data_IF_071514697837
#
_entry.id   IF_071514697837
#
_cell.length_a   1.000
_cell.length_b   1.000
_cell.length_c   1.000
_cell.angle_alpha   90.00
_cell.angle_beta   90.00
_cell.angle_gamma   90.00
#
_symmetry.space_group_name_H-M   'P 1'
#
loop_
_entity.id
_entity.type
_entity.pdbx_description
1 polymer ?
#
# COMPACT_ATOMS: atom_id res chain seq x y z
N UNK A 1 -8.87 -22.73 -13.98
CA UNK A 1 -9.06 -23.78 -12.66
C UNK A 1 -9.23 -23.47 -11.32
N UNK A 2 -9.96 -23.52 -11.14
CA UNK A 2 -10.05 -23.17 -9.37
C UNK A 2 -9.64 -24.07 -8.29
N UNK A 3 -8.45 -24.84 -8.19
CA UNK A 3 -7.92 -25.89 -7.76
C UNK A 3 -8.08 -27.04 -8.37
N UNK A 4 -8.95 -27.96 -8.55
CA UNK A 4 -8.66 -29.12 -9.60
C UNK A 4 -10.40 -28.40 -10.58
N UNK A 5 -10.92 -28.21 -10.15
CA UNK A 5 -12.66 -27.46 -10.86
C UNK A 5 -11.70 -26.54 -11.94
N UNK A 6 -12.75 -26.83 -13.27
CA UNK A 6 -12.47 -26.52 -14.55
C UNK A 6 -13.54 -25.24 -14.90
N UNK A 7 -13.78 -24.05 -14.29
CA UNK A 7 -14.43 -22.80 -15.29
C UNK A 7 -14.38 -22.53 -15.98
N UNK A 8 -15.46 -22.14 -16.76
CA UNK A 8 -15.63 -21.40 -18.26
C UNK A 8 -16.51 -20.74 -18.26
N UNK A 9 -15.86 -19.48 -18.89
CA UNK A 9 -16.43 -18.06 -18.83
C UNK A 9 -16.49 -17.61 -20.28
N UNK A 10 -17.04 -16.37 -20.59
CA UNK A 10 -17.00 -15.78 -22.14
C UNK A 10 -15.76 -14.92 -22.14
N UNK A 11 -15.67 -14.18 -20.61
CA UNK A 11 -14.90 -13.30 -20.37
C UNK A 11 -14.13 -13.47 -18.89
N UNK A 12 -13.13 -13.42 -18.46
CA UNK A 12 -12.54 -13.40 -16.82
C UNK A 12 -11.77 -11.74 -16.83
N UNK A 13 -12.24 -11.60 -15.62
CA UNK A 13 -11.49 -10.39 -14.83
C UNK A 13 -10.88 -10.76 -14.05
N UNK A 14 -9.31 -10.46 -14.33
CA UNK A 14 -8.03 -10.15 -13.55
C UNK A 14 -8.03 -9.66 -12.65
N UNK A 15 -8.41 -9.30 -11.23
CA UNK A 15 -8.22 -8.33 -10.31
C UNK A 15 -7.45 -9.48 -9.12
N UNK A 16 -6.49 -10.08 -9.54
CA UNK A 16 -5.64 -10.87 -8.55
C UNK A 16 -4.24 -10.25 -8.20
N UNK A 17 -4.34 -8.97 -8.19
CA UNK A 17 -3.21 -8.18 -7.21
C UNK A 17 -2.08 -8.05 -8.18
N UNK A 18 -1.04 -7.59 -7.58
CA UNK A 18 0.43 -6.88 -8.41
C UNK A 18 0.95 -7.62 -8.60
N UNK A 19 1.35 -9.96 -8.38
CA UNK A 19 1.64 -10.19 -9.05
C UNK A 19 0.97 -10.96 -10.29
N UNK A 20 -0.07 -10.26 -10.11
CA UNK A 20 -1.19 -11.17 -11.35
C UNK A 20 -0.66 -12.28 -12.03
N UNK A 21 -0.85 -13.67 -11.37
CA UNK A 21 -0.30 -15.08 -12.58
C UNK A 21 -1.29 -15.23 -13.52
N UNK A 22 -2.93 -14.41 -13.79
CA UNK A 22 -3.71 -14.79 -14.58
C UNK A 22 -3.27 -13.85 -15.85
N UNK A 23 -2.59 -12.31 -15.69
CA UNK A 23 -2.10 -12.02 -16.72
C UNK A 23 -1.04 -12.18 -17.16
N UNK A 24 -0.17 -12.60 -16.48
CA UNK A 24 1.36 -13.74 -16.95
C UNK A 24 0.72 -14.63 -17.65
N UNK A 25 0.27 -15.97 -17.21
CA UNK A 25 -0.26 -16.90 -17.81
C UNK A 25 -1.28 -16.32 -19.75
N UNK A 26 -1.55 -15.27 -19.55
CA UNK A 26 -2.17 -14.61 -20.69
C UNK A 26 -1.36 -13.86 -22.01
N UNK A 27 -0.12 -14.10 -21.50
CA UNK A 27 0.97 -13.58 -22.56
C UNK A 27 1.07 -12.13 -22.24
N UNK A 28 0.41 -11.32 -20.90
CA UNK A 28 0.75 -9.74 -20.71
C UNK A 28 1.99 -10.02 -19.99
N UNK A 29 2.59 -8.67 -20.51
CA UNK A 29 3.89 -8.43 -19.75
C UNK A 29 4.06 -8.50 -18.32
N UNK A 30 5.18 -8.86 -17.64
CA UNK A 30 5.25 -9.58 -16.40
C UNK A 30 6.07 -7.65 -15.90
N UNK A 31 5.64 -7.69 -14.39
CA UNK A 31 6.72 -6.76 -13.90
C UNK A 31 7.62 -7.09 -13.49
N UNK A 32 9.04 -5.99 -13.43
CA UNK A 32 10.25 -6.52 -12.91
C UNK A 32 10.07 -6.27 -11.44
N UNK A 33 11.13 -6.28 -11.08
CA UNK A 33 11.52 -6.19 -9.75
C UNK A 33 11.67 -4.58 -8.94
N UNK A 34 12.67 -4.22 -9.62
CA UNK A 34 12.15 -2.56 -9.92
C UNK A 34 11.17 -1.98 -9.90
N UNK A 35 9.87 -2.46 -10.73
CA UNK A 35 8.83 -1.97 -10.60
C UNK A 35 7.47 -2.01 -9.70
N UNK A 36 8.40 -2.44 -8.06
CA UNK A 36 7.95 -2.33 -7.42
C UNK A 36 8.33 -1.72 -5.89
N UNK A 37 6.88 -1.61 -4.96
CA UNK A 37 7.28 -0.84 -4.13
C UNK A 37 6.84 -2.20 -2.88
N UNK A 38 7.02 -1.80 -1.81
CA UNK A 38 6.85 -2.66 -0.26
C UNK A 38 6.12 -1.55 0.89
N UNK A 39 4.36 -1.41 0.72
CA UNK A 39 3.98 -0.88 1.67
C UNK A 39 3.72 -1.77 3.62
N UNK A 40 4.21 -1.40 4.22
CA UNK A 40 3.75 -2.15 5.60
C UNK A 40 3.11 -1.40 6.13
N UNK A 41 2.24 -1.71 7.40
CA UNK A 41 1.32 -1.13 7.92
C UNK A 41 0.75 -1.52 9.15
N UNK A 42 0.31 -0.62 10.05
CA UNK A 42 0.27 -1.20 11.44
C UNK A 42 -1.22 -0.52 11.33
N UNK A 43 -1.74 -0.96 12.05
CA UNK A 43 -3.28 -0.57 12.38
C UNK A 43 -3.18 -0.59 14.15
N UNK A 44 -3.30 0.33 14.69
CA UNK A 44 -3.14 1.31 16.00
C UNK A 44 -4.15 1.31 16.67
N UNK A 45 -5.43 0.92 17.80
CA UNK A 45 -6.48 0.94 18.20
C UNK A 45 -6.39 2.10 19.63
N UNK A 46 -7.12 3.18 19.18
CA UNK A 46 -7.06 4.07 20.02
C UNK A 46 -8.93 4.98 20.33
N UNK A 47 -9.01 4.90 21.13
CA UNK A 47 -10.63 5.81 21.95
C UNK A 47 -10.64 6.94 20.74
N UNK A 48 -11.86 6.85 19.93
CA UNK A 48 -12.29 7.99 19.05
C UNK A 48 -11.66 9.41 19.34
N UNK A 49 -12.63 9.38 20.71
CA UNK A 49 -12.23 11.16 21.31
C UNK A 49 -10.86 11.32 21.31
N UNK A 50 -9.60 10.29 21.90
CA UNK A 50 -8.08 10.62 21.57
C UNK A 50 -7.57 10.73 20.37
N UNK A 51 -8.22 10.13 19.07
CA UNK A 51 -8.15 10.35 18.16
C UNK A 51 -8.38 12.24 17.36
N UNK A 52 -9.44 12.57 17.73
CA UNK A 52 -10.14 13.28 17.46
C UNK A 52 -9.60 14.75 18.24
N UNK A 53 -9.24 15.02 19.35
CA UNK A 53 -8.20 15.53 20.34
C UNK A 53 -6.62 15.24 19.66
N UNK A 54 -6.21 14.52 19.50
CA UNK A 54 -4.62 14.46 18.99
C UNK A 54 -4.14 15.01 17.56
N UNK A 55 -5.35 14.73 16.32
CA UNK A 55 -5.59 15.53 15.49
C UNK A 55 -6.30 16.27 14.86
N UNK A 56 -6.71 17.61 15.99
CA UNK A 56 -7.88 18.30 15.98
C UNK A 56 -8.90 18.35 15.40
N UNK A 57 -9.32 17.14 15.23
CA UNK A 57 -10.40 16.67 14.57
C UNK A 57 -12.31 17.12 14.91
N UNK A 58 -12.96 17.70 14.24
CA UNK A 58 -14.30 17.98 14.44
C UNK A 58 -15.03 16.25 14.43
N UNK A 59 -15.89 16.27 15.41
CA UNK A 59 -16.84 14.78 14.83
C UNK A 59 -16.78 14.28 13.80
N UNK A 60 -16.76 13.28 13.12
CA UNK A 60 -16.49 12.63 11.73
C UNK A 60 -15.60 13.22 10.96
N UNK A 61 -15.11 13.99 11.41
CA UNK A 61 -13.71 14.22 10.54
C UNK A 61 -12.79 13.25 10.38
N UNK A 62 -11.76 12.98 9.12
CA UNK A 62 -10.51 12.42 9.29
C UNK A 62 -8.99 13.14 9.06
N UNK A 63 -8.27 12.91 9.12
CA UNK A 63 -6.87 12.96 8.88
C UNK A 63 -6.07 12.27 8.12
N UNK A 64 -5.77 12.89 6.90
CA UNK A 64 -4.63 11.49 6.20
C UNK A 64 -3.31 12.56 6.22
N UNK A 65 -2.18 12.30 7.04
CA UNK A 65 -0.69 12.78 7.07
C UNK A 65 0.59 12.02 6.06
N UNK A 66 0.40 12.82 5.13
CA UNK A 66 1.84 12.08 4.76
C UNK A 66 3.65 12.80 4.82
N UNK A 67 4.67 11.77 5.03
CA UNK A 67 5.74 11.94 5.61
C UNK A 67 7.27 11.48 4.55
N UNK A 68 7.66 12.46 3.89
CA UNK A 68 8.79 12.14 2.73
C UNK A 68 10.50 12.44 3.93
N UNK A 69 10.94 12.05 3.36
CA UNK A 69 12.63 12.10 4.09
C UNK A 69 13.07 11.22 4.65
N UNK A 70 13.36 11.72 6.17
CA UNK A 70 13.97 10.83 6.87
C UNK A 70 13.22 10.10 7.58
N UNK A 71 11.99 9.43 7.42
CA UNK A 71 11.28 8.51 7.81
C UNK A 71 11.22 7.42 7.10
N UNK A 72 11.99 7.16 6.24
CA UNK A 72 12.51 6.13 5.24
C UNK A 72 14.04 6.25 5.08
N UNK A 73 14.89 6.81 5.91
CA UNK A 73 15.86 6.78 5.84
C UNK A 73 17.13 6.97 4.52
N UNK A 74 16.08 8.31 3.78
CA UNK A 74 16.16 9.08 2.57
C UNK A 74 16.18 7.75 1.65
N UNK A 75 15.90 6.29 1.66
CA UNK A 75 15.04 5.24 0.78
C UNK A 75 14.35 6.02 0.00
N UNK A 76 14.06 5.77 -1.22
CA UNK A 76 12.65 6.66 -2.05
C UNK A 76 11.38 5.72 -1.43
N UNK A 77 10.74 7.01 -1.57
CA UNK A 77 9.06 6.40 -1.01
C UNK A 77 8.68 7.14 0.38
N UNK A 78 8.04 7.22 1.37
CA UNK A 78 7.54 7.91 2.23
C UNK A 78 6.39 6.97 3.01
N UNK A 79 6.36 7.91 4.33
CA UNK A 79 5.47 7.22 5.37
C UNK A 79 4.22 7.95 5.49
N UNK A 80 2.94 7.56 6.24
CA UNK A 80 1.72 8.01 6.10
C UNK A 80 0.74 7.32 7.51
N UNK A 81 0.03 7.99 8.15
CA UNK A 81 -0.82 8.55 8.64
C UNK A 81 -2.15 8.64 8.81
N UNK A 82 -2.91 7.68 8.72
CA UNK A 82 -4.62 8.30 8.45
C UNK A 82 -5.30 7.46 9.60
N UNK A 83 -6.32 8.56 10.20
CA UNK A 83 -7.02 8.61 10.99
C UNK A 83 -8.26 7.89 10.72
N UNK A 84 -8.87 6.75 11.23
CA UNK A 84 -10.29 5.97 11.50
C UNK A 84 -10.86 6.05 12.59
N UNK A 85 -11.87 5.59 12.52
CA UNK A 85 -13.28 6.37 13.90
C UNK A 85 -12.46 5.62 15.39
N UNK A 86 -11.74 4.57 15.43
CA UNK A 86 -11.52 3.96 16.51
C UNK A 86 -9.96 3.40 16.24
N UNK A 87 -9.01 3.80 15.43
CA UNK A 87 -7.79 3.45 15.14
C UNK A 87 -7.23 3.86 14.04
N UNK A 88 -5.27 4.29 14.31
CA UNK A 88 -4.80 4.77 13.46
C UNK A 88 -4.34 3.67 12.34
N UNK A 89 -4.34 4.16 10.79
CA UNK A 89 -3.70 3.46 9.76
C UNK A 89 -2.05 4.25 9.52
N UNK A 90 -0.94 3.51 9.85
CA UNK A 90 0.78 3.81 10.14
C UNK A 90 0.91 3.01 9.38
N UNK A 91 2.05 3.73 8.62
CA UNK A 91 2.94 2.39 7.73
C UNK A 91 3.79 3.67 6.86
N UNK A 92 4.40 2.71 5.84
CA UNK A 92 5.80 3.28 5.18
C UNK A 92 5.38 2.52 3.73
N UNK A 93 5.89 3.02 2.90
CA UNK A 93 5.95 2.65 1.21
C UNK A 93 7.62 3.05 1.09
N UNK A 94 8.31 2.07 0.32
CA UNK A 94 9.45 2.12 -0.01
C UNK A 94 8.96 1.23 -1.38
N UNK A 95 10.76 1.52 -2.25
CA UNK A 95 10.81 1.17 -3.11
C UNK A 95 11.69 -0.49 -2.88
N UNK A 96 11.18 -1.46 -3.11
CA UNK A 96 12.29 -2.99 -3.23
C UNK A 96 13.69 -2.55 -3.35
N UNK A 97 13.87 -2.47 -4.91
CA UNK A 97 15.13 -2.19 -4.90
C UNK A 97 16.24 -1.69 -4.54
N UNK A 98 15.93 -0.61 -3.61
CA UNK A 98 16.75 0.68 -2.99
C UNK A 98 16.91 0.06 -1.66
N UNK A 99 15.58 -0.95 -1.25
CA UNK A 99 15.72 -1.19 0.19
C UNK A 99 16.24 -2.20 0.48
N UNK A 100 16.43 -3.21 -0.48
CA UNK A 100 17.76 -4.36 -0.59
C UNK A 100 19.15 -3.92 -0.80
N UNK A 101 19.21 -2.91 -1.44
CA UNK A 101 20.93 -2.30 -1.67
C UNK A 101 21.06 -1.40 -0.41
N UNK A 102 20.16 -0.89 0.34
CA UNK A 102 20.31 0.23 1.36
C UNK A 102 20.89 -0.60 2.89
N UNK A 103 20.21 -2.36 2.12
CA UNK A 103 20.61 -3.20 3.68
C UNK A 103 20.07 -3.13 4.70
N UNK A 104 18.71 -2.23 4.89
CA UNK A 104 18.20 -1.84 5.84
C UNK A 104 16.51 -2.81 6.17
N UNK A 105 16.40 -3.46 7.12
CA UNK A 105 15.26 -4.04 7.45
C UNK A 105 14.29 -3.54 7.12
N UNK A 106 13.01 -3.97 6.60
CA UNK A 106 11.89 -3.30 6.36
C UNK A 106 11.70 -2.71 7.53
N UNK A 107 11.00 -3.61 8.84
CA UNK A 107 10.33 -3.10 10.32
C UNK A 107 11.01 -2.20 10.37
N UNK A 108 12.64 -2.24 10.70
CA UNK A 108 12.99 -1.27 11.24
C UNK A 108 12.79 0.32 10.62
N UNK A 109 12.31 0.42 9.76
CA UNK A 109 11.93 1.74 9.29
C UNK A 109 10.48 2.37 9.74
N UNK A 110 9.35 1.45 10.15
CA UNK A 110 8.50 1.21 10.74
C UNK A 110 8.23 1.56 12.08
N UNK A 111 9.25 0.55 12.90
CA UNK A 111 9.40 1.09 14.17
C UNK A 111 9.99 2.45 14.26
N UNK A 112 11.32 2.89 13.35
CA UNK A 112 12.35 4.49 13.82
C UNK A 112 10.93 5.02 13.77
N UNK A 113 10.20 4.95 12.73
CA UNK A 113 8.87 5.93 12.25
C UNK A 113 8.11 6.32 13.07
N UNK A 114 7.53 4.88 14.11
CA UNK A 114 6.68 5.11 15.47
C UNK A 114 7.61 5.52 16.48
N UNK A 115 9.03 5.39 16.39
CA UNK A 115 9.79 6.19 17.33
C UNK A 115 9.75 7.49 17.61
N UNK A 116 9.21 7.82 16.63
CA UNK A 116 9.65 9.74 15.99
C UNK A 116 8.91 10.35 17.48
N UNK A 117 9.56 11.02 18.08
CA UNK A 117 8.79 11.76 19.18
C UNK A 117 7.46 12.48 18.39
N UNK A 118 7.15 13.16 17.50
CA UNK A 118 5.85 13.59 16.55
C UNK A 118 4.67 12.59 16.33
N UNK A 119 5.38 10.96 15.93
CA UNK A 119 4.44 10.03 15.72
C UNK A 119 4.22 9.41 17.13
N UNK A 120 5.28 9.55 18.05
CA UNK A 120 4.87 8.44 19.43
C UNK A 120 3.95 9.28 19.99
N UNK A 121 3.85 10.63 20.28
CA UNK A 121 2.67 11.17 21.16
C UNK A 121 1.31 10.99 20.05
N UNK A 122 1.08 10.72 18.89
CA UNK A 122 -0.02 10.39 18.56
C UNK A 122 -0.41 9.07 18.56
N UNK A 123 0.26 8.20 18.79
CA UNK A 123 0.03 6.96 18.96
C UNK A 123 -0.08 6.46 20.16
N UNK A 124 0.70 6.95 21.35
CA UNK A 124 0.85 6.61 22.73
C UNK A 124 -0.36 6.48 23.42
N UNK A 125 0.02 5.30 23.82
CA UNK A 125 -1.63 4.58 24.72
C UNK A 125 -1.69 3.44 23.79
N UNK A 126 -2.18 3.83 22.56
CA UNK A 126 -2.56 2.47 21.59
C UNK A 126 -2.31 1.07 21.74
N UNK A 127 -2.72 0.00 20.93
CA UNK A 127 -2.64 -1.24 20.83
C UNK A 127 -2.60 -1.53 19.48
N UNK A 128 -1.33 -1.98 18.88
CA UNK A 128 -0.83 -2.35 17.32
C UNK A 128 -2.31 -3.94 17.40
N UNK A 129 -2.95 -3.60 16.77
CA UNK A 129 -3.82 -4.87 16.81
C UNK A 129 -3.72 -5.69 15.05
N UNK A 130 -2.94 -5.12 14.27
CA UNK A 130 -2.90 -5.38 13.17
C UNK A 130 -1.46 -5.42 13.16
N UNK A 131 -0.28 -5.89 11.84
CA UNK A 131 0.31 -5.56 11.17
C UNK A 131 0.03 -6.15 9.74
N UNK A 132 0.30 -5.23 8.38
CA UNK A 132 0.34 -5.95 7.06
C UNK A 132 1.79 -5.46 5.58
N UNK A 133 1.69 -5.94 5.30
CA UNK A 133 2.62 -5.55 4.27
C UNK A 133 2.17 -6.23 2.19
N UNK A 134 2.16 -5.14 1.99
CA UNK A 134 1.75 -5.46 0.54
C UNK A 134 2.64 -4.90 -0.09
N UNK A 135 3.05 -5.97 -1.62
CA UNK A 135 4.19 -5.07 -2.44
C UNK A 135 2.73 -4.47 -3.42
N UNK A 136 3.30 -3.23 -3.80
CA UNK A 136 2.63 -2.44 -4.64
C UNK A 136 3.22 -1.71 -5.77
N UNK A 137 2.75 -2.55 -7.32
CA UNK A 137 3.26 -1.87 -8.43
C UNK A 137 3.77 -0.76 -8.92
N UNK A 138 4.63 -0.28 -9.61
CA UNK A 138 4.52 1.36 -9.73
C UNK A 138 5.39 1.43 -11.02
N UNK A 139 4.25 0.35 -12.06
CA UNK A 139 4.76 0.55 -13.20
C UNK A 139 3.36 0.24 -14.09
N UNK A 140 2.83 1.04 -15.24
CA UNK A 140 1.67 -0.35 -15.89
C UNK A 140 2.10 -1.14 -16.86
N UNK A 141 1.28 -1.76 -16.75
CA UNK A 141 1.24 -2.99 -18.04
C UNK A 141 0.80 -2.20 -19.36
N UNK A 142 1.39 -2.76 -20.29
CA UNK A 142 1.00 -2.70 -21.53
C UNK A 142 0.31 -3.65 -22.31
N UNK A 143 -0.77 -3.17 -22.60
CA UNK A 143 -2.41 -4.14 -22.40
C UNK A 143 -2.55 -4.71 -21.21
N UNK A 144 -3.91 -4.31 -21.39
CA UNK A 144 -4.61 -4.59 -20.24
C UNK A 144 -5.59 -5.28 -20.45
N UNK A 145 -5.81 -6.09 -21.60
CA UNK A 145 -6.73 -7.11 -21.81
C UNK A 145 -6.15 -8.24 -22.91
N UNK A 146 -6.64 -9.13 -23.46
CA UNK A 146 -6.53 -9.87 -24.31
C UNK A 146 -7.94 -10.65 -24.56
N UNK A 147 -8.18 -11.51 -25.83
CA UNK A 147 -9.44 -12.27 -26.23
C UNK A 147 -9.81 -12.76 -24.82
N UNK A 148 -11.29 -12.48 -24.50
CA UNK A 148 -11.51 -13.06 -23.09
C UNK A 148 -11.18 -12.77 -21.49
N UNK A 149 -9.98 -11.89 -21.66
CA UNK A 149 -9.60 -11.41 -20.58
C UNK A 149 -9.32 -9.79 -20.18
N UNK A 150 -9.68 -9.25 -19.27
CA UNK A 150 -9.32 -7.78 -18.39
C UNK A 150 -8.82 -8.27 -17.41
N UNK A 151 -7.38 -6.51 -17.31
CA UNK A 151 -6.85 -6.63 -15.95
C UNK A 151 -6.97 -5.43 -15.27
N UNK A 152 -7.50 -5.49 -14.11
CA UNK A 152 -7.71 -4.25 -13.45
C UNK A 152 -7.20 -4.31 -12.33
N UNK A 153 -6.85 -3.18 -11.42
CA UNK A 153 -6.38 -2.43 -10.76
C UNK A 153 -5.31 -2.60 -9.90
N UNK A 154 -4.23 -3.54 -9.28
CA UNK A 154 -2.93 -3.53 -8.96
C UNK A 154 -2.09 -4.45 -9.91
N UNK A 155 -3.36 -5.31 -10.32
CA UNK A 155 -2.80 -6.80 -11.32
C UNK A 155 -2.36 -6.16 -12.85
N UNK A 156 -3.36 -4.82 -12.80
CA UNK A 156 -3.31 -3.74 -14.30
C UNK A 156 -1.98 -2.82 -13.97
N UNK A 157 -1.63 -2.40 -12.70
CA UNK A 157 -0.71 -1.85 -12.12
C UNK A 157 -1.14 -0.09 -12.40
N UNK A 158 -2.83 -0.52 -12.25
CA UNK A 158 -3.21 1.44 -12.20
C UNK A 158 -3.14 1.75 -11.12
N UNK A 159 -1.88 2.74 -10.86
CA UNK A 159 -1.33 3.18 -9.91
C UNK A 159 -0.58 4.46 -10.07
N UNK A 160 -0.84 5.56 -9.59
CA UNK A 160 -0.03 6.84 -10.20
C UNK A 160 0.74 7.20 -9.10
N UNK A 161 2.13 7.37 -8.88
CA UNK A 161 3.29 7.57 -8.26
C UNK A 161 3.47 9.30 -8.50
N UNK A 162 3.04 10.33 -7.66
CA UNK A 162 3.16 11.57 -8.03
C UNK A 162 4.39 12.50 -7.31
N UNK A 163 5.06 11.03 -6.92
CA UNK A 163 6.40 11.51 -6.07
C UNK A 163 6.11 12.15 -4.49
N UNK A 164 4.90 12.60 -4.45
CA UNK A 164 4.76 12.95 -2.81
C UNK A 164 3.47 11.83 -2.29
N UNK A 165 2.70 10.98 -3.45
CA UNK A 165 1.49 10.24 -3.00
C UNK A 165 1.38 9.14 -3.90
N UNK A 166 0.88 8.05 -3.48
CA UNK A 166 0.79 6.79 -4.09
C UNK A 166 -1.08 6.70 -4.50
N UNK A 167 -1.64 6.80 -5.51
CA UNK A 167 -2.76 6.87 -5.53
C UNK A 167 -3.49 5.54 -6.80
N UNK A 168 -4.08 4.76 -6.36
CA UNK A 168 -4.53 3.35 -7.21
C UNK A 168 -6.17 3.22 -6.84
N UNK A 169 -6.88 3.81 -5.80
CA UNK A 169 -8.25 3.35 -5.84
C UNK A 169 -8.75 3.79 -6.91
N UNK A 170 -8.49 5.27 -6.68
CA UNK A 170 -9.05 5.91 -7.89
C UNK A 170 -8.88 5.32 -9.19
N UNK A 171 -7.67 4.66 -9.23
CA UNK A 171 -7.86 4.35 -10.76
C UNK A 171 -7.87 3.13 -11.39
N UNK A 172 -8.18 2.33 -10.09
CA UNK A 172 -8.77 0.88 -10.36
C UNK A 172 -10.35 1.26 -10.08
N UNK A 173 -11.20 2.50 -10.17
CA UNK A 173 -12.07 2.49 -10.24
C UNK A 173 -12.72 3.19 -11.35
N UNK A 174 -11.75 3.81 -11.75
CA UNK A 174 -12.04 4.37 -13.35
C UNK A 174 -11.70 3.82 -14.65
#
# INVERSE_FOLDING_TARGET
VAGTDKLEANVVIAADGAVSLMAEKAGLKKFLAKEFAIGMKEIIELPEKVIEERFNLASEEGAAQLFIGQCTRQIPGGAFVYTNRNSLSLGIVVYINQLIESKVEAYELIREFNSNPAIEKLIAGGKIVEYSAHVIPEASRTGLFTDGLLVVGDAAGLLVNSGITLRGMDMAIA
#
